data_IF_428389386618
#
_entry.id   IF_428389386618
#
_cell.length_a   1.000
_cell.length_b   1.000
_cell.length_c   1.000
_cell.angle_alpha   90.00
_cell.angle_beta   90.00
_cell.angle_gamma   90.00
#
_symmetry.space_group_name_H-M   'P 1'
#
loop_
_entity.id
_entity.type
_entity.pdbx_description
1 polymer ?
#
# COMPACT_ATOMS: atom_id res chain seq x y z
N UNK A 1 15.14 -2.86 13.17
CA UNK A 1 14.80 -1.11 13.79
C UNK A 1 13.17 -1.10 12.67
N UNK A 2 12.16 -0.38 13.40
CA UNK A 2 10.96 0.40 12.62
C UNK A 2 11.16 0.96 11.13
N UNK A 3 12.58 1.76 11.21
CA UNK A 3 12.75 2.86 9.85
C UNK A 3 13.18 1.51 9.04
N UNK A 4 13.81 0.66 8.91
CA UNK A 4 13.74 -0.38 8.27
C UNK A 4 12.60 -0.83 7.54
N UNK A 5 12.16 -0.80 8.82
CA UNK A 5 10.86 -1.91 8.11
C UNK A 5 9.79 -0.63 7.60
N UNK A 6 9.56 0.45 8.14
CA UNK A 6 9.11 1.43 7.20
C UNK A 6 9.93 1.42 5.89
N UNK A 7 11.41 1.80 5.41
CA UNK A 7 12.22 1.63 4.27
C UNK A 7 11.36 1.15 3.10
N UNK A 8 11.31 -0.75 4.14
CA UNK A 8 11.20 -1.67 3.35
C UNK A 8 9.98 -1.80 2.25
N UNK A 9 8.55 -1.04 3.48
CA UNK A 9 7.23 -1.02 3.43
C UNK A 9 7.27 -0.28 1.69
N UNK A 10 8.13 0.76 2.19
CA UNK A 10 8.42 1.95 0.62
C UNK A 10 8.08 1.46 -0.41
N UNK A 11 9.09 0.38 -0.27
CA UNK A 11 10.11 -0.13 -1.67
C UNK A 11 9.28 -1.20 -2.15
N UNK A 12 7.96 -1.57 -1.08
CA UNK A 12 7.10 -3.11 -1.14
C UNK A 12 6.06 -2.06 -2.24
N UNK A 13 5.76 -1.27 -1.73
CA UNK A 13 4.39 -0.25 -2.08
C UNK A 13 4.77 0.29 -3.24
N UNK A 14 5.96 0.47 -3.70
CA UNK A 14 6.66 1.30 -5.06
C UNK A 14 6.38 -0.12 -6.12
N UNK A 15 7.03 -1.25 -5.56
CA UNK A 15 7.08 -2.04 -6.66
C UNK A 15 5.77 -2.62 -6.77
N UNK A 16 4.63 -2.74 -5.78
CA UNK A 16 3.12 -2.99 -6.74
C UNK A 16 2.36 -1.84 -7.39
N UNK A 17 2.51 -0.46 -7.19
CA UNK A 17 2.83 0.01 -8.53
C UNK A 17 3.65 -0.11 -9.63
N UNK A 18 4.46 0.04 -9.53
CA UNK A 18 5.22 -0.46 -10.96
C UNK A 18 4.46 -1.71 -11.52
N UNK A 19 4.32 -2.56 -11.21
CA UNK A 19 3.76 -3.76 -11.63
C UNK A 19 2.12 -3.48 -12.16
N UNK A 20 1.24 -2.61 -11.34
CA UNK A 20 0.42 -2.53 -11.95
C UNK A 20 0.19 -1.41 -12.93
N UNK A 21 1.33 -0.68 -13.05
CA UNK A 21 1.46 0.30 -14.87
C UNK A 21 1.96 -0.55 -15.46
N UNK A 22 3.21 -1.38 -15.11
CA UNK A 22 3.69 -2.04 -16.33
C UNK A 22 2.80 -3.68 -16.72
N UNK A 23 1.99 -3.94 -15.60
CA UNK A 23 1.16 -5.34 -16.57
C UNK A 23 -0.19 -5.10 -16.49
N UNK A 24 -0.88 -3.69 -16.11
CA UNK A 24 -2.29 -3.97 -15.80
C UNK A 24 -2.42 -2.95 -16.21
N UNK A 25 -1.75 -2.05 -17.24
CA UNK A 25 -1.92 0.08 -17.56
C UNK A 25 -2.60 0.60 -16.67
N UNK A 26 -2.19 0.14 -15.50
CA UNK A 26 -2.87 1.40 -14.51
C UNK A 26 -2.17 2.47 -14.58
N UNK A 27 -2.51 3.73 -14.92
CA UNK A 27 -2.36 5.25 -15.40
C UNK A 27 -1.50 5.23 -13.95
N UNK A 28 -0.53 5.72 -13.54
CA UNK A 28 0.69 5.93 -12.52
C UNK A 28 0.01 7.52 -11.89
N UNK A 29 -0.72 8.23 -12.43
CA UNK A 29 -1.59 9.34 -11.74
C UNK A 29 -2.85 9.08 -11.13
N UNK A 30 -2.85 7.49 -11.05
CA UNK A 30 -4.13 7.05 -10.19
C UNK A 30 -3.75 6.42 -9.35
N UNK A 31 -2.63 6.39 -8.86
CA UNK A 31 -2.03 5.44 -8.01
C UNK A 31 -1.22 6.24 -6.43
N UNK A 32 -1.83 5.95 -5.57
CA UNK A 32 -0.86 6.47 -4.67
C UNK A 32 -0.31 5.08 -3.84
N UNK A 33 1.03 5.52 -3.35
CA UNK A 33 2.08 4.72 -2.37
C UNK A 33 2.12 4.78 -1.27
N UNK A 34 2.18 3.90 0.26
CA UNK A 34 2.40 4.93 1.20
C UNK A 34 2.91 3.25 1.49
N UNK A 35 4.28 3.15 2.44
CA UNK A 35 4.63 1.83 3.36
C UNK A 35 4.61 2.42 4.78
N UNK A 36 3.41 1.44 5.08
CA UNK A 36 3.21 1.58 7.01
C UNK A 36 4.10 0.99 7.82
N UNK A 37 5.16 0.49 7.44
CA UNK A 37 6.36 -0.10 8.19
C UNK A 37 5.47 -1.48 9.06
N UNK A 38 6.16 -1.18 10.74
CA UNK A 38 5.19 -1.63 11.47
C UNK A 38 4.09 -1.62 12.13
N UNK A 39 3.53 -0.26 11.29
CA UNK A 39 1.85 0.50 12.00
C UNK A 39 0.95 -0.33 11.21
N UNK A 40 -0.42 -0.24 11.45
CA UNK A 40 -1.63 -1.21 11.14
C UNK A 40 -1.32 -2.84 11.03
N UNK A 41 -0.43 -3.48 12.13
CA UNK A 41 -0.24 -4.98 11.67
C UNK A 41 -1.89 -5.33 11.53
N UNK A 42 -1.74 -6.94 10.77
CA UNK A 42 -2.73 -7.82 11.00
C UNK A 42 -2.61 -8.17 11.55
N UNK A 43 -2.04 -8.97 12.70
CA UNK A 43 -1.55 -9.72 13.91
C UNK A 43 -0.27 -8.48 14.85
N UNK A 44 -1.21 -8.10 15.94
CA UNK A 44 -0.42 -7.45 16.63
C UNK A 44 1.04 -8.09 17.50
N UNK A 45 1.57 -8.32 16.93
CA UNK A 45 2.98 -9.30 17.63
C UNK A 45 4.36 -8.11 17.05
N UNK A 46 5.41 -7.98 18.52
CA UNK A 46 6.61 -7.65 17.83
C UNK A 46 7.71 -8.65 17.31
N UNK A 47 6.74 -9.71 17.23
CA UNK A 47 7.78 -10.76 16.70
C UNK A 47 8.26 -11.17 14.86
N UNK A 48 8.46 -11.83 14.29
CA UNK A 48 8.36 -11.80 12.99
C UNK A 48 7.07 -12.83 12.43
N UNK A 49 6.23 -12.21 11.91
CA UNK A 49 4.92 -13.12 11.35
C UNK A 49 4.77 -12.67 9.92
N UNK A 50 4.37 -13.68 9.34
CA UNK A 50 4.56 -13.70 7.77
C UNK A 50 3.44 -13.28 7.76
N UNK A 51 2.02 -13.47 8.51
CA UNK A 51 0.92 -12.70 7.69
C UNK A 51 0.89 -11.09 7.76
N UNK A 52 2.08 -10.06 8.02
CA UNK A 52 2.43 -8.84 8.17
C UNK A 52 3.30 -8.77 6.92
N UNK A 53 3.25 -9.86 6.43
CA UNK A 53 4.08 -9.63 5.34
C UNK A 53 3.56 -9.38 4.14
N UNK A 54 2.53 -8.61 3.67
CA UNK A 54 1.30 -8.37 2.71
C UNK A 54 1.52 -6.52 2.17
N UNK A 55 0.71 -6.20 1.29
CA UNK A 55 0.57 -5.19 0.89
C UNK A 55 -1.20 -4.96 0.50
N UNK A 56 -1.58 -4.17 0.18
CA UNK A 56 -3.67 -3.81 0.44
C UNK A 56 -3.18 -2.54 -0.56
N UNK A 57 -4.29 -3.02 -1.73
CA UNK A 57 -4.76 -2.37 -2.53
C UNK A 57 -6.15 -2.21 -1.91
N UNK A 58 -6.41 -0.45 -1.96
CA UNK A 58 -7.70 -0.08 -2.05
C UNK A 58 -8.44 1.11 -3.64
N UNK A 59 -9.42 0.50 -3.87
CA UNK A 59 -10.04 1.11 -5.00
C UNK A 59 -10.80 2.60 -4.65
N UNK A 60 -10.49 3.83 -4.59
CA UNK A 60 -11.14 5.03 -4.24
C UNK A 60 -12.15 5.79 -5.17
N UNK A 61 -12.09 5.33 -6.59
CA UNK A 61 -13.51 6.12 -7.15
C UNK A 61 -14.59 5.97 -6.48
N UNK A 62 -15.36 5.30 -5.73
CA UNK A 62 -16.63 5.46 -5.52
C UNK A 62 -16.50 6.17 -4.40
N UNK A 63 -15.88 6.47 -3.30
CA UNK A 63 -15.62 7.33 -2.16
C UNK A 63 -15.12 8.94 -3.22
N UNK A 64 -14.60 9.16 -4.43
CA UNK A 64 -13.94 10.89 -4.98
C UNK A 64 -15.79 11.02 -5.55
N UNK A 65 -16.92 9.95 -6.38
CA UNK A 65 -17.91 10.58 -6.89
C UNK A 65 -18.42 10.75 -5.98
N UNK A 66 -18.71 10.25 -4.45
CA UNK A 66 -19.56 10.41 -3.66
C UNK A 66 -19.32 11.66 -3.03
N UNK A 67 -18.25 12.39 -3.13
CA UNK A 67 -17.93 13.79 -2.45
C UNK A 67 -17.92 14.82 -4.14
N UNK A 68 -17.63 14.11 -4.84
CA UNK A 68 -17.77 15.28 -6.08
C UNK A 68 -19.49 15.45 -6.54
N UNK A 69 -20.40 14.39 -6.28
CA UNK A 69 -22.02 14.68 -5.83
C UNK A 69 -22.49 15.47 -5.08
N UNK A 70 -21.81 16.10 -3.88
CA UNK A 70 -22.14 16.80 -2.99
C UNK A 70 -21.63 18.32 -3.28
#
# INVERSE_FOLDING_TARGET
>A
DAAYNLALSDRRAESVALALTEYFAVPPENLVVQGYGERFLRVQTEGSEQANRRATVRRITPLLNQVASR
#
